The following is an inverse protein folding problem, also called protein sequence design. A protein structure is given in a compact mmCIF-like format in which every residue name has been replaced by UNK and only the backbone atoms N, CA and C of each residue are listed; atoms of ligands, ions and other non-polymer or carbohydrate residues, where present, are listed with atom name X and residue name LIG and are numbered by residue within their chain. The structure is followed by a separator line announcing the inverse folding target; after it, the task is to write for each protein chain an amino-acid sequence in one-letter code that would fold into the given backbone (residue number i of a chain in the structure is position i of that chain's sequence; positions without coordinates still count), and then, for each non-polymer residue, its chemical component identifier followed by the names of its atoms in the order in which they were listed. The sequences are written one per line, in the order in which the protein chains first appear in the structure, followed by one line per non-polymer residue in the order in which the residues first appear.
data_IF_781907138964
#
_entry.id   IF_781907138964
#
_cell.length_a   1.000
_cell.length_b   1.000
_cell.length_c   1.000
_cell.angle_alpha   90.00
_cell.angle_beta   90.00
_cell.angle_gamma   90.00
#
_symmetry.space_group_name_H-M   'P 1'
#
loop_
_entity.id
_entity.type
_entity.pdbx_description
1 polymer ?
#
# COMPACT_ATOMS: atom_id res chain seq x y z
N UNK A 1 33.63 -8.52 4.62
CA UNK A 1 32.60 -8.34 4.07
C UNK A 1 31.74 -7.81 5.07
N UNK A 2 31.17 -6.40 4.79
CA UNK A 2 30.69 -5.44 6.04
C UNK A 2 28.93 -5.69 5.89
N UNK A 3 28.68 -7.19 5.92
CA UNK A 3 27.41 -7.57 6.14
C UNK A 3 26.73 -8.96 7.27
N UNK A 4 26.27 -8.72 7.73
CA UNK A 4 25.72 -10.10 8.74
C UNK A 4 26.15 -11.24 7.97
N UNK A 5 25.60 -12.26 8.92
CA UNK A 5 25.50 -13.68 8.55
C UNK A 5 24.01 -14.16 8.17
N UNK A 6 23.16 -13.68 8.70
CA UNK A 6 21.95 -13.19 7.93
C UNK A 6 21.64 -13.05 6.89
N UNK A 7 22.05 -11.73 5.98
CA UNK A 7 22.19 -11.35 5.09
C UNK A 7 22.66 -12.47 3.99
N UNK A 8 23.84 -12.91 4.82
CA UNK A 8 24.70 -13.67 3.74
C UNK A 8 23.89 -14.98 3.03
N UNK A 9 23.31 -15.44 4.24
CA UNK A 9 22.67 -17.07 3.85
C UNK A 9 21.36 -16.76 3.02
N UNK A 10 20.97 -15.53 3.28
CA UNK A 10 19.62 -14.92 2.34
C UNK A 10 19.77 -14.74 0.67
N UNK A 11 21.02 -14.24 0.65
CA UNK A 11 21.37 -13.82 -0.33
C UNK A 11 21.82 -15.25 -1.11
N UNK A 12 22.42 -16.50 -0.88
CA UNK A 12 23.16 -17.47 -0.79
C UNK A 12 21.58 -18.31 -1.38
N UNK A 13 20.37 -18.11 -0.22
CA UNK A 13 19.53 -19.13 -0.46
C UNK A 13 18.59 -18.81 -2.00
N UNK A 14 18.82 -17.37 -1.94
CA UNK A 14 18.03 -16.74 -3.44
C UNK A 14 18.89 -16.72 -4.92
N UNK A 15 20.11 -17.12 -4.62
CA UNK A 15 21.26 -17.38 -5.82
C UNK A 15 20.90 -19.14 -5.96
N UNK A 16 20.46 -20.34 -5.10
CA UNK A 16 20.42 -21.62 -5.39
C UNK A 16 18.93 -21.26 -6.02
N UNK A 17 18.32 -21.20 -5.86
CA UNK A 17 17.00 -21.24 -6.27
C UNK A 17 16.74 -20.32 -7.61
N UNK A 18 17.21 -19.34 -7.70
CA UNK A 18 16.90 -18.27 -8.95
C UNK A 18 18.19 -17.74 -9.73
N UNK A 19 19.24 -18.30 -9.69
CA UNK A 19 20.39 -18.05 -9.69
C UNK A 19 20.97 -16.42 -9.95
N UNK A 20 21.63 -15.96 -10.74
CA UNK A 20 22.15 -14.35 -10.50
C UNK A 20 20.71 -13.49 -10.64
N UNK A 21 19.85 -14.22 -11.12
CA UNK A 21 18.28 -13.58 -10.98
C UNK A 21 18.12 -12.89 -9.10
N UNK A 22 18.29 -14.24 -9.25
CA UNK A 22 17.90 -14.28 -7.47
C UNK A 22 18.54 -12.35 -6.83
N UNK A 23 20.00 -12.43 -7.08
CA UNK A 23 20.46 -11.14 -6.40
C UNK A 23 20.13 -9.55 -6.98
N UNK A 24 19.18 -9.82 -7.49
CA UNK A 24 18.69 -8.16 -8.10
C UNK A 24 17.78 -8.04 -6.93
N UNK A 25 17.64 -6.60 -7.05
CA UNK A 25 17.55 -5.29 -5.70
C UNK A 25 15.95 -6.16 -5.99
N UNK A 26 15.38 -6.35 -4.33
CA UNK A 26 13.51 -7.03 -4.16
C UNK A 26 12.69 -5.37 -3.72
N UNK A 27 11.39 -5.53 -3.79
CA UNK A 27 10.78 -4.28 -2.91
C UNK A 27 11.11 -5.01 -1.62
N UNK A 28 11.31 -4.21 -0.51
CA UNK A 28 11.04 -4.60 0.81
C UNK A 28 9.35 -4.36 1.36
N UNK A 29 8.56 -4.11 0.15
CA UNK A 29 7.13 -4.04 0.59
C UNK A 29 6.96 -5.31 0.74
N UNK A 30 5.55 -4.89 2.00
CA UNK A 30 4.59 -6.67 2.13
C UNK A 30 4.13 -6.62 0.64
N UNK A 31 4.07 -8.67 0.20
CA UNK A 31 3.30 -8.49 -0.59
C UNK A 31 1.95 -8.49 -0.22
N UNK A 32 1.03 -8.42 0.83
CA UNK A 32 -0.20 -8.34 0.75
C UNK A 32 -0.64 -7.46 2.39
N UNK A 33 -1.80 -6.63 2.34
CA UNK A 33 -1.70 -5.64 3.57
C UNK A 33 -3.20 -6.37 4.22
N UNK A 34 -3.61 -7.57 5.35
CA UNK A 34 -4.66 -8.29 5.99
C UNK A 34 -5.40 -7.04 6.21
N UNK A 35 -4.81 -6.06 7.17
CA UNK A 35 -5.65 -5.13 7.69
C UNK A 35 -6.66 -3.92 6.58
N UNK A 36 -5.85 -4.25 5.33
CA UNK A 36 -6.42 -3.26 4.17
C UNK A 36 -8.08 -3.28 3.93
N UNK A 37 -8.97 -2.26 3.92
CA UNK A 37 -10.01 -1.86 3.90
C UNK A 37 -10.52 -3.13 2.59
N UNK A 38 -11.38 -3.80 2.48
CA UNK A 38 -12.07 -4.18 1.58
C UNK A 38 -12.14 -3.37 0.20
N UNK A 39 -12.01 -3.62 -0.84
CA UNK A 39 -12.62 -2.96 -2.07
C UNK A 39 -13.54 -2.39 -2.48
N UNK A 40 -14.51 -2.83 -2.12
CA UNK A 40 -15.58 -2.22 -2.04
C UNK A 40 -15.99 -0.89 -1.11
N UNK A 41 -15.53 -0.66 0.08
CA UNK A 41 -15.13 0.46 0.75
C UNK A 41 -14.22 1.45 -0.26
N UNK A 42 -12.89 0.62 -0.64
CA UNK A 42 -12.24 2.08 -1.37
C UNK A 42 -13.10 2.60 -2.53
N UNK A 43 -13.80 1.74 -3.52
CA UNK A 43 -14.71 2.30 -4.37
C UNK A 43 -15.39 3.00 -3.79
N UNK A 44 -16.68 2.77 -2.99
CA UNK A 44 -17.23 3.70 -2.46
C UNK A 44 -16.69 5.10 -1.76
N UNK A 45 -15.48 5.41 -1.21
CA UNK A 45 -14.64 6.61 -1.12
C UNK A 45 -14.20 7.44 -2.47
N UNK A 46 -14.09 6.69 -3.53
CA UNK A 46 -13.26 7.19 -4.40
C UNK A 46 -14.73 7.91 -5.23
N UNK A 47 -15.87 7.28 -5.36
CA UNK A 47 -17.19 7.34 -6.18
C UNK A 47 -17.57 8.17 -5.17
N UNK A 48 -17.71 8.48 -3.68
CA UNK A 48 -18.14 9.79 -3.26
C UNK A 48 -17.33 11.04 -3.54
N UNK A 49 -15.95 10.77 -3.22
CA UNK A 49 -15.25 11.84 -3.93
C UNK A 49 -15.31 12.92 -4.85
N UNK A 50 -15.34 11.91 -6.23
CA UNK A 50 -15.93 12.28 -6.96
C UNK A 50 -17.21 13.08 -7.52
N UNK A 51 -17.94 12.61 -6.70
CA UNK A 51 -19.58 13.05 -6.83
C UNK A 51 -19.68 13.86 -6.04
N UNK A 52 -19.17 14.52 -4.41
CA UNK A 52 -19.43 15.40 -3.79
C UNK A 52 -18.56 16.47 -3.67
N UNK A 53 -17.27 15.65 -4.16
CA UNK A 53 -16.12 16.91 -3.68
C UNK A 53 -15.84 17.28 -2.19
N UNK A 54 -16.06 16.22 -0.99
CA UNK A 54 -15.93 16.49 -0.08
C UNK A 54 -14.26 15.93 0.19
N UNK A 55 -14.35 16.53 1.93
CA UNK A 55 -12.68 16.53 2.43
C UNK A 55 -12.66 14.96 3.35
N UNK A 56 -11.92 14.78 3.73
CA UNK A 56 -11.25 12.93 4.02
C UNK A 56 -12.41 12.96 5.62
N UNK A 57 -12.29 14.08 6.08
CA UNK A 57 -13.27 14.40 7.31
C UNK A 57 -14.51 14.38 7.21
N UNK A 58 -15.33 14.30 6.20
CA UNK A 58 -16.62 14.42 5.56
C UNK A 58 -16.82 13.09 5.19
N UNK A 59 -16.38 12.71 4.77
CA UNK A 59 -16.24 11.49 3.73
C UNK A 59 -16.18 10.38 4.94
N UNK A 60 -15.14 9.99 5.41
CA UNK A 60 -15.25 9.51 7.03
C UNK A 60 -16.48 9.22 7.58
N UNK A 61 -17.21 10.49 8.12
CA UNK A 61 -18.41 9.75 8.46
C UNK A 61 -19.66 9.37 7.75
N UNK A 62 -19.56 9.68 6.01
CA UNK A 62 -20.37 9.00 5.39
C UNK A 62 -20.32 7.49 5.48
N UNK A 63 -19.11 6.94 5.24
CA UNK A 63 -18.50 5.59 4.77
C UNK A 63 -18.31 4.71 6.09
N UNK A 64 -17.71 5.45 7.53
CA UNK A 64 -17.82 4.81 8.56
C UNK A 64 -16.24 4.17 9.02
N UNK A 65 -15.44 4.87 8.31
CA UNK A 65 -13.93 4.70 8.49
C UNK A 65 -13.26 5.88 8.95
N UNK A 66 -11.89 5.40 9.64
CA UNK A 66 -11.27 6.22 9.72
C UNK A 66 -10.51 7.40 8.86
N UNK A 67 -10.95 8.95 8.95
CA UNK A 67 -10.48 9.75 8.23
C UNK A 67 -8.71 10.07 7.83
N UNK A 68 -7.94 9.38 8.51
CA UNK A 68 -6.68 8.83 8.09
C UNK A 68 -6.83 7.74 7.51
N UNK A 69 -7.62 6.72 7.24
CA UNK A 69 -7.78 5.54 6.35
C UNK A 69 -8.59 6.10 4.85
N UNK A 70 -9.57 6.97 4.73
CA UNK A 70 -10.13 7.65 4.23
C UNK A 70 -8.50 8.65 2.87
N UNK A 71 -7.66 9.34 3.67
CA UNK A 71 -6.73 10.33 2.98
C UNK A 71 -5.95 9.06 2.59
N UNK A 72 -5.62 7.39 2.88
CA UNK A 72 -4.44 6.80 2.45
C UNK A 72 -5.34 6.07 0.95
N UNK A 73 -6.60 6.09 0.70
CA UNK A 73 -7.30 5.52 -0.09
C UNK A 73 -7.17 6.37 -0.86
N UNK A 74 -7.41 8.08 -0.75
CA UNK A 74 -7.35 8.60 -1.76
C UNK A 74 -5.99 9.18 -2.24
N UNK A 75 -5.12 9.22 -1.59
CA UNK A 75 -3.29 9.26 -1.96
C UNK A 75 -3.35 7.71 -2.95
N UNK A 76 -3.51 6.60 -2.42
CA UNK A 76 -3.23 5.64 -3.84
C UNK A 76 -4.24 5.91 -5.10
N UNK A 77 -5.14 6.41 -4.89
CA UNK A 77 -6.17 6.88 -6.23
C UNK A 77 -5.34 8.16 -7.10
N UNK A 78 -4.75 8.92 -6.42
CA UNK A 78 -4.15 10.31 -6.33
C UNK A 78 -5.18 11.30 -7.06
N UNK A 79 -6.27 11.56 -6.05
CA UNK A 79 -7.11 12.37 -6.07
C UNK A 79 -7.37 12.78 -4.83
N UNK A 80 -6.36 13.12 -3.90
CA UNK A 80 -6.19 13.72 -2.06
C UNK A 80 -6.40 15.02 -2.52
N UNK A 81 -5.99 16.06 -3.90
CA UNK A 81 -6.36 17.26 -3.51
C UNK A 81 -7.84 17.48 -4.34
N UNK A 82 -8.28 18.83 -3.83
CA UNK A 82 -9.22 19.06 -4.63
C UNK A 82 -9.25 19.80 -5.77
N UNK A 83 -9.30 20.14 -7.13
CA UNK A 83 -8.98 21.28 -8.00
C UNK A 83 -10.26 21.82 -7.45
#
# INVERSE_FOLDING_TARGET
MGISRQTAHKWWGRYRAEGPAGLVDRSSRPRSCPHQIPARIERRIVALRQSRRLGPARLAGVVGVPASTVHRVLVRHGINRLK
#
